data_IF_081342518597
#
_entry.id   IF_081342518597
#
_cell.length_a   1.000
_cell.length_b   1.000
_cell.length_c   1.000
_cell.angle_alpha   90.00
_cell.angle_beta   90.00
_cell.angle_gamma   90.00
#
_symmetry.space_group_name_H-M   'P 1'
#
loop_
_entity.id
_entity.type
_entity.pdbx_description
1 polymer ?
#
# COMPACT_ATOMS: atom_id res chain seq x y z
N UNK A 1 -10.93 -27.00 13.00
CA UNK A 1 -10.36 -27.06 11.92
C UNK A 1 -9.79 -28.48 12.16
N UNK A 2 -10.18 -29.35 10.90
CA UNK A 2 -9.11 -30.74 10.98
C UNK A 2 -8.31 -30.89 10.22
N UNK A 3 -7.39 -31.66 10.53
CA UNK A 3 -6.38 -32.31 8.94
C UNK A 3 -6.74 -33.05 8.73
N UNK A 4 -7.08 -33.08 7.34
CA UNK A 4 -7.87 -33.46 5.82
C UNK A 4 -6.68 -35.20 5.91
N UNK A 5 -5.37 -35.25 6.89
CA UNK A 5 -4.38 -36.53 6.47
C UNK A 5 -4.87 -37.49 7.86
N UNK A 6 -4.55 -36.86 8.55
CA UNK A 6 -4.69 -37.47 10.28
C UNK A 6 -6.06 -37.07 11.26
N UNK A 7 -6.73 -36.41 10.74
CA UNK A 7 -7.88 -35.76 11.32
C UNK A 7 -7.59 -35.49 12.83
N UNK A 8 -6.08 -34.87 13.31
CA UNK A 8 -6.05 -34.32 14.51
C UNK A 8 -6.21 -33.24 14.68
N UNK A 9 -6.75 -32.39 15.60
CA UNK A 9 -7.58 -31.04 15.94
C UNK A 9 -6.09 -30.38 15.86
N UNK A 10 -5.17 -30.79 16.19
CA UNK A 10 -3.42 -29.84 16.46
C UNK A 10 -2.87 -29.29 15.24
N UNK A 11 -3.50 -27.83 14.93
CA UNK A 11 -2.82 -27.09 13.33
C UNK A 11 -2.77 -26.32 13.56
N UNK A 12 -1.19 -25.66 13.11
CA UNK A 12 -0.75 -23.85 13.49
C UNK A 12 -0.59 -23.76 11.80
N UNK A 13 -0.75 -22.61 11.74
CA UNK A 13 -0.81 -21.93 10.53
C UNK A 13 1.24 -21.46 10.17
N UNK A 14 0.92 -21.90 8.93
CA UNK A 14 2.33 -22.22 8.14
C UNK A 14 2.95 -20.72 7.76
N UNK A 15 3.98 -20.43 7.69
CA UNK A 15 4.47 -19.11 6.83
C UNK A 15 4.14 -19.11 5.44
N UNK A 16 4.03 -18.19 4.50
CA UNK A 16 3.76 -18.22 3.53
C UNK A 16 4.97 -18.26 2.57
N UNK A 17 5.54 -19.29 1.51
CA UNK A 17 6.36 -19.28 0.84
C UNK A 17 6.55 -18.43 -0.40
N UNK A 18 6.94 -16.90 -0.65
CA UNK A 18 6.96 -16.13 -1.98
C UNK A 18 6.11 -15.18 -2.12
N UNK A 19 6.76 -14.44 -2.74
CA UNK A 19 5.08 -13.44 -3.16
C UNK A 19 3.74 -13.69 -4.18
N UNK A 20 4.41 -14.88 -4.73
CA UNK A 20 3.02 -15.25 -5.78
C UNK A 20 2.22 -15.93 -4.66
N UNK A 21 2.73 -17.57 -3.78
CA UNK A 21 1.79 -17.84 -2.95
C UNK A 21 1.08 -16.88 -1.86
N UNK A 22 1.78 -15.72 -1.18
CA UNK A 22 1.60 -14.99 -0.94
C UNK A 22 0.09 -14.18 -1.07
N UNK A 23 0.14 -13.45 -2.91
CA UNK A 23 -0.71 -12.86 -3.43
C UNK A 23 -2.06 -13.87 -3.30
N UNK A 24 -1.78 -14.96 -4.32
CA UNK A 24 -3.06 -15.96 -4.24
C UNK A 24 -3.71 -16.50 -3.75
N UNK A 25 -3.34 -16.53 -2.41
CA UNK A 25 -3.54 -17.43 -1.01
C UNK A 25 -4.37 -15.92 -0.09
N UNK A 26 -4.02 -14.46 -0.51
CA UNK A 26 -4.49 -13.54 -0.04
C UNK A 26 -5.99 -13.00 -0.31
N UNK A 27 -6.01 -13.15 -1.84
CA UNK A 27 -7.01 -13.04 -2.85
C UNK A 27 -8.03 -13.81 -2.92
N UNK A 28 -8.12 -15.26 -2.45
CA UNK A 28 -9.23 -16.20 -2.26
C UNK A 28 -9.41 -16.14 -0.33
N UNK A 29 -9.04 -15.66 0.17
CA UNK A 29 -9.33 -16.04 1.74
C UNK A 29 -8.63 -16.99 2.68
N UNK A 30 -7.60 -17.60 1.65
CA UNK A 30 -6.99 -18.71 1.98
C UNK A 30 -5.64 -18.32 2.89
N UNK A 31 -5.33 -19.16 4.02
CA UNK A 31 -4.10 -19.42 4.70
C UNK A 31 -3.56 -20.91 4.40
N UNK A 32 -2.39 -21.17 4.63
CA UNK A 32 -1.62 -22.44 4.76
C UNK A 32 -1.60 -22.77 6.02
N UNK A 33 -2.16 -24.02 6.16
CA UNK A 33 -2.15 -24.55 7.85
C UNK A 33 -0.85 -25.88 8.07
N UNK A 34 -0.20 -26.04 8.96
CA UNK A 34 0.37 -27.37 8.92
C UNK A 34 -0.17 -27.83 10.08
N UNK A 35 0.03 -29.67 9.94
CA UNK A 35 -1.11 -30.20 11.47
C UNK A 35 0.48 -30.23 11.64
N UNK A 36 0.76 -30.73 13.81
CA UNK A 36 1.53 -30.96 14.00
C UNK A 36 2.39 -32.39 14.02
N UNK A 37 1.19 -33.32 13.64
CA UNK A 37 0.61 -34.67 13.97
C UNK A 37 1.62 -35.48 13.24
N UNK A 38 0.96 -34.73 11.86
CA UNK A 38 1.03 -35.74 10.06
C UNK A 38 2.63 -34.57 10.01
N UNK A 39 2.11 -33.40 10.33
CA UNK A 39 3.45 -32.41 9.59
C UNK A 39 2.80 -31.99 7.92
N UNK A 40 1.69 -32.51 7.61
CA UNK A 40 1.37 -32.03 6.34
C UNK A 40 0.57 -30.69 6.19
N UNK A 41 0.82 -30.00 5.16
CA UNK A 41 0.94 -28.86 4.65
C UNK A 41 -0.74 -29.06 3.79
N UNK A 42 -1.44 -27.73 4.37
CA UNK A 42 -2.95 -27.64 3.29
C UNK A 42 -3.53 -26.34 3.51
N UNK A 43 -4.30 -25.86 2.72
CA UNK A 43 -4.74 -24.77 2.64
C UNK A 43 -6.13 -24.95 2.92
N UNK A 44 -6.70 -24.01 3.81
CA UNK A 44 -7.75 -23.97 4.40
C UNK A 44 -8.56 -22.64 4.50
N UNK A 45 -9.66 -22.28 4.47
CA UNK A 45 -10.30 -20.86 4.41
C UNK A 45 -10.22 -20.38 6.21
N UNK A 46 -9.63 -19.29 6.06
CA UNK A 46 -8.90 -18.81 7.37
C UNK A 46 -10.62 -18.33 7.97
N UNK A 47 -11.24 -19.18 8.77
CA UNK A 47 -12.26 -18.69 9.68
C UNK A 47 -11.98 -17.91 10.36
N UNK A 48 -13.24 -16.51 9.99
CA UNK A 48 -12.48 -15.37 10.57
C UNK A 48 -12.36 -14.97 11.68
N UNK A 49 -11.23 -15.19 13.02
CA UNK A 49 -11.28 -15.14 14.41
C UNK A 49 -11.31 -13.89 14.30
N UNK A 50 -12.21 -13.00 14.72
CA UNK A 50 -13.54 -11.78 14.42
C UNK A 50 -12.35 -10.69 15.44
N UNK A 51 -10.88 -11.12 15.21
CA UNK A 51 -9.74 -10.07 16.11
C UNK A 51 -9.00 -8.74 15.70
N UNK A 52 -8.70 -8.74 14.22
CA UNK A 52 -7.80 -7.88 13.56
C UNK A 52 -8.48 -7.59 12.38
N UNK A 53 -9.64 -6.88 11.77
CA UNK A 53 -9.63 -5.75 10.51
C UNK A 53 -8.03 -4.52 11.26
N UNK A 54 -7.14 -5.28 11.25
CA UNK A 54 -5.78 -4.09 10.59
C UNK A 54 -6.10 -3.24 9.63
N UNK A 55 -6.77 -2.12 9.71
CA UNK A 55 -6.84 -1.25 8.54
C UNK A 55 -5.70 -1.33 7.62
N UNK A 56 -5.33 -2.03 6.88
CA UNK A 56 -4.19 -1.92 5.64
C UNK A 56 -4.53 -0.61 5.41
N UNK A 57 -3.16 0.06 5.53
CA UNK A 57 -2.74 1.16 4.92
C UNK A 57 -2.29 0.54 3.34
N UNK A 58 -2.20 1.35 2.02
CA UNK A 58 -2.03 1.27 1.08
C UNK A 58 -0.33 0.97 0.98
N UNK A 59 0.16 1.52 2.09
CA UNK A 59 1.78 1.17 2.33
C UNK A 59 1.81 0.03 2.53
N UNK A 60 1.00 -0.89 3.18
CA UNK A 60 1.44 -2.43 3.69
C UNK A 60 0.96 -3.10 2.54
N UNK A 61 -0.18 -2.55 1.05
CA UNK A 61 -0.27 -3.10 0.10
C UNK A 61 1.17 -2.95 -0.88
N UNK A 62 1.94 -1.96 -0.90
CA UNK A 62 3.13 -2.33 -1.86
C UNK A 62 4.23 -2.74 -0.66
N UNK A 63 4.22 -3.42 -0.11
CA UNK A 63 5.31 -3.81 0.73
C UNK A 63 6.31 -2.88 1.28
N UNK A 64 5.94 -1.31 1.44
CA UNK A 64 6.97 -0.47 1.30
C UNK A 64 7.34 -0.71 2.87
N UNK A 65 8.81 -1.13 3.24
CA UNK A 65 9.37 -1.33 4.61
C UNK A 65 9.10 -0.06 5.76
N UNK A 66 8.89 -0.22 6.56
CA UNK A 66 8.66 0.44 7.84
C UNK A 66 10.14 1.62 8.11
N UNK A 67 10.81 1.82 7.40
CA UNK A 67 12.07 3.29 6.98
C UNK A 67 11.39 3.75 6.12
N UNK A 68 11.51 2.89 4.86
CA UNK A 68 10.65 3.78 4.12
C UNK A 68 9.04 4.42 4.30
N UNK A 69 7.98 4.04 5.14
CA UNK A 69 7.37 4.44 5.75
C UNK A 69 7.26 5.57 6.16
N UNK A 70 8.86 6.03 7.29
CA UNK A 70 8.91 6.66 7.96
C UNK A 70 9.35 8.19 6.97
N UNK A 71 9.76 8.01 5.83
CA UNK A 71 10.59 8.63 4.93
C UNK A 71 9.28 9.25 3.94
N UNK A 72 8.48 8.30 3.90
CA UNK A 72 7.54 8.69 2.83
C UNK A 72 6.22 9.26 4.31
N UNK A 73 6.59 10.12 4.92
CA UNK A 73 5.47 10.54 5.77
C UNK A 73 4.66 11.56 5.41
N UNK A 74 3.78 11.92 5.74
CA UNK A 74 2.57 12.59 4.99
C UNK A 74 3.18 14.14 4.99
N UNK A 75 4.12 14.31 6.21
CA UNK A 75 4.83 15.96 6.56
C UNK A 75 6.07 15.66 5.40
N UNK A 76 6.37 14.99 4.52
CA UNK A 76 7.80 14.72 3.56
C UNK A 76 6.63 15.01 2.11
N UNK A 77 5.77 14.41 1.87
CA UNK A 77 4.94 14.45 0.66
C UNK A 77 4.37 15.54 0.66
N UNK A 78 3.71 16.61 1.93
CA UNK A 78 3.02 17.25 1.94
C UNK A 78 4.01 18.33 1.83
N UNK A 79 5.14 18.89 2.50
CA UNK A 79 6.65 19.60 2.34
C UNK A 79 6.77 19.32 0.65
N UNK A 80 7.35 18.32 0.26
CA UNK A 80 7.14 18.63 -1.24
C UNK A 80 6.46 18.89 -2.26
N UNK A 81 5.15 18.81 -1.84
CA UNK A 81 4.46 19.55 -3.05
C UNK A 81 4.30 20.73 -2.44
N UNK A 82 4.14 21.37 -1.19
CA UNK A 82 4.38 23.05 -0.76
C UNK A 82 5.44 23.05 -1.86
N UNK A 83 6.49 22.83 -1.19
CA UNK A 83 7.74 23.31 -1.95
C UNK A 83 7.51 23.30 -3.68
N UNK A 84 6.94 22.56 -3.93
CA UNK A 84 6.95 22.59 -5.52
C UNK A 84 5.92 23.59 -5.64
N UNK A 85 4.91 23.97 -5.25
CA UNK A 85 4.07 24.85 -5.87
C UNK A 85 4.69 25.85 -5.69
N UNK A 86 5.64 26.35 -4.84
CA UNK A 86 6.00 28.01 -4.19
C UNK A 86 7.29 28.10 -5.30
N UNK A 87 7.91 27.07 -6.03
CA UNK A 87 9.19 27.20 -6.88
C UNK A 87 8.02 27.51 -8.48
N UNK A 88 6.79 26.88 -8.43
CA UNK A 88 6.43 26.68 -9.78
C UNK A 88 5.82 28.38 -10.01
N UNK A 89 5.09 28.68 -8.69
CA UNK A 89 4.81 30.16 -8.33
C UNK A 89 6.03 31.12 -8.97
N UNK A 90 7.24 30.72 -8.45
CA UNK A 90 8.61 31.76 -8.50
C UNK A 90 8.31 32.02 -9.89
N UNK A 91 8.40 30.46 -10.27
CA UNK A 91 9.00 30.55 -12.00
C UNK A 91 8.18 31.14 -12.90
N UNK A 92 6.52 31.05 -12.57
CA UNK A 92 5.50 31.86 -12.99
C UNK A 92 5.42 33.51 -13.02
N UNK A 93 5.68 33.75 -11.70
CA UNK A 93 6.26 35.48 -11.21
C UNK A 93 6.83 35.92 -12.29
N UNK A 94 8.42 35.05 -12.41
CA UNK A 94 9.69 35.50 -12.64
C UNK A 94 9.09 35.61 -14.82
N UNK A 95 8.60 34.56 -15.16
CA UNK A 95 8.22 34.67 -15.96
C UNK A 95 7.38 35.88 -16.76
N UNK A 96 6.44 35.86 -15.74
CA UNK A 96 5.54 37.16 -16.06
C UNK A 96 6.47 38.40 -16.53
N UNK A 97 7.19 38.46 -15.19
CA UNK A 97 8.05 40.15 -15.14
C UNK A 97 9.19 40.17 -15.69
N UNK A 98 9.49 39.03 -16.66
CA UNK A 98 10.32 38.81 -17.71
C UNK A 98 9.55 39.62 -19.10
N UNK A 99 8.47 39.57 -19.31
CA UNK A 99 7.96 39.88 -20.86
C UNK A 99 8.06 38.61 -21.46
N UNK A 100 8.31 36.91 -20.81
CA UNK A 100 8.31 35.91 -21.42
C UNK A 100 6.29 34.99 -21.86
N UNK A 101 5.92 35.90 -21.01
CA UNK A 101 4.54 35.38 -21.30
C UNK A 101 3.34 36.88 -21.45
N UNK A 102 2.80 36.58 -22.30
CA UNK A 102 1.81 37.79 -22.97
C UNK A 102 0.77 37.11 -22.30
N UNK A 103 -0.03 37.80 -21.13
CA UNK A 103 -1.09 37.30 -20.72
C UNK A 103 -2.41 37.51 -22.29
N UNK A 104 -2.56 36.79 -22.87
CA UNK A 104 -4.27 37.17 -23.73
C UNK A 104 -4.91 37.03 -23.35
N UNK A 105 -5.02 36.89 -21.54
CA UNK A 105 -6.58 37.23 -21.31
C UNK A 105 -6.97 38.47 -20.59
N UNK A 106 -5.69 39.28 -20.72
CA UNK A 106 -6.13 41.16 -20.56
C UNK A 106 -6.47 41.98 -21.77
N UNK A 107 -6.84 40.96 -22.78
CA UNK A 107 -6.64 41.67 -24.07
C UNK A 107 -8.70 41.46 -24.37
N UNK A 108 -8.98 40.41 -23.62
CA UNK A 108 -10.80 40.12 -24.20
C UNK A 108 -11.44 40.99 -23.31
N UNK A 109 -11.15 41.61 -22.38
CA UNK A 109 -11.69 42.66 -21.35
C UNK A 109 -11.07 44.22 -21.70
N UNK A 110 -10.95 44.57 -22.86
CA UNK A 110 -10.31 45.79 -23.43
C UNK A 110 -11.34 46.09 -24.60
N UNK A 111 -12.19 45.46 -24.90
CA UNK A 111 -12.94 45.54 -26.38
C UNK A 111 -14.93 45.43 -26.01
#
# INVERSE_FOLDING_TARGET
MKCPNCHSEEIHRSRRRGLREGLSLRRKQLAPYRCSACGSRFIATEAQTAGQQRPLSMADYLGLNGRARQLCSDTVILGGITSLLLVLGILLFMSLALGWIEPELLQRHAL
#
